data_IF_860843082326
#
_entry.id   IF_860843082326
#
_cell.length_a   1.000
_cell.length_b   1.000
_cell.length_c   1.000
_cell.angle_alpha   90.00
_cell.angle_beta   90.00
_cell.angle_gamma   90.00
#
_symmetry.space_group_name_H-M   'P 1'
#
loop_
_entity.id
_entity.type
_entity.pdbx_description
1 polymer ?
#
# COMPACT_ATOMS: atom_id res chain seq x y z
N UNK A 1 -18.14 -6.30 11.42
CA UNK A 1 -16.94 -5.55 10.92
C UNK A 1 -16.02 -4.43 11.27
N UNK A 2 -15.48 -4.47 11.26
CA UNK A 2 -14.51 -3.38 11.95
C UNK A 2 -15.19 -2.66 11.51
N UNK A 3 -14.88 -0.72 11.85
CA UNK A 3 -14.89 0.07 11.24
C UNK A 3 -13.52 0.78 10.63
N UNK A 4 -13.35 0.69 9.36
CA UNK A 4 -11.91 1.31 8.84
C UNK A 4 -12.05 2.41 8.07
N UNK A 5 -13.49 3.13 8.02
CA UNK A 5 -13.32 3.41 6.64
C UNK A 5 -13.14 5.17 7.37
N UNK A 6 -13.05 5.45 8.22
CA UNK A 6 -12.08 6.10 9.37
C UNK A 6 -10.83 6.53 9.14
N UNK A 7 -10.18 5.11 9.07
CA UNK A 7 -8.48 5.10 9.40
C UNK A 7 -7.88 5.90 7.91
N UNK A 8 -6.81 6.50 8.13
CA UNK A 8 -6.33 7.51 7.24
C UNK A 8 -5.63 6.58 6.29
N UNK A 9 -5.53 6.07 6.52
CA UNK A 9 -4.15 4.86 6.06
C UNK A 9 -5.19 4.19 5.05
N UNK A 10 -6.26 3.76 5.25
CA UNK A 10 -7.05 3.04 4.34
C UNK A 10 -7.64 3.99 3.37
N UNK A 11 -8.44 5.33 3.56
CA UNK A 11 -8.29 6.24 2.74
C UNK A 11 -7.59 6.55 1.90
N UNK A 12 -6.55 6.67 1.89
CA UNK A 12 -4.93 6.94 1.12
C UNK A 12 -4.76 5.92 0.43
N UNK A 13 -5.05 4.29 0.85
CA UNK A 13 -4.76 2.98 -0.18
C UNK A 13 -6.19 2.99 -0.91
N UNK A 14 -7.33 3.43 -0.91
CA UNK A 14 -8.26 3.34 -2.02
C UNK A 14 -7.66 4.46 -2.75
N UNK A 15 -7.95 5.56 -2.39
CA UNK A 15 -7.53 6.83 -3.37
C UNK A 15 -6.14 6.03 -4.35
N UNK A 16 -4.60 5.93 -3.66
CA UNK A 16 -4.03 5.15 -4.61
C UNK A 16 -4.10 3.94 -5.27
N UNK A 17 -5.70 2.98 -4.85
CA UNK A 17 -5.68 1.72 -5.67
C UNK A 17 -6.69 3.11 -6.76
N UNK A 18 -7.78 3.31 -6.64
CA UNK A 18 -8.35 4.29 -7.81
C UNK A 18 -7.57 5.20 -8.93
N UNK A 19 -6.33 5.68 -7.95
CA UNK A 19 -5.53 6.41 -9.09
C UNK A 19 -4.84 5.51 -9.81
N UNK A 20 -4.48 3.96 -9.68
CA UNK A 20 -3.98 3.53 -10.47
C UNK A 20 -4.03 2.88 -11.52
N UNK A 21 -5.59 2.47 -11.29
CA UNK A 21 -6.44 1.94 -11.98
C UNK A 21 -6.94 3.17 -13.49
N UNK A 22 -6.91 4.35 -13.05
CA UNK A 22 -6.81 5.53 -14.04
C UNK A 22 -5.76 5.94 -14.74
N UNK A 23 -4.65 5.42 -14.40
CA UNK A 23 -3.34 5.27 -14.66
C UNK A 23 -3.12 4.29 -15.69
N UNK A 24 -3.22 3.01 -15.19
CA UNK A 24 -3.24 1.97 -15.86
C UNK A 24 -3.80 1.81 -17.30
N UNK A 25 -5.43 2.69 -17.43
CA UNK A 25 -6.11 2.58 -18.48
C UNK A 25 -5.62 3.35 -19.63
N UNK A 26 -4.66 4.21 -19.21
CA UNK A 26 -3.83 4.67 -20.38
C UNK A 26 -2.61 4.00 -21.27
N UNK A 27 -2.00 3.10 -20.11
CA UNK A 27 -0.98 1.92 -20.55
C UNK A 27 -1.14 1.62 -21.58
N UNK A 28 0.31 1.48 -22.89
CA UNK A 28 -0.11 0.54 -24.15
C UNK A 28 -1.03 -1.14 -23.43
N UNK A 29 -1.27 -1.39 -24.67
CA UNK A 29 -2.01 -2.91 -24.34
C UNK A 29 -1.28 -4.60 -24.18
N UNK A 30 0.25 -3.91 -24.43
CA UNK A 30 1.71 -4.48 -24.30
C UNK A 30 2.04 -4.49 -22.46
N UNK A 31 1.69 -3.65 -22.25
CA UNK A 31 2.46 -3.21 -20.44
C UNK A 31 0.91 -3.22 -19.53
N UNK A 32 0.32 -2.69 -20.11
CA UNK A 32 -1.32 -2.98 -19.85
C UNK A 32 -2.00 -4.53 -18.93
N UNK A 33 -1.62 -6.22 -19.58
CA UNK A 33 -2.22 -6.56 -18.97
C UNK A 33 -0.83 -7.28 -18.12
N UNK A 34 0.49 -7.06 -18.91
CA UNK A 34 1.14 -7.57 -17.86
C UNK A 34 1.34 -6.62 -16.29
N UNK A 35 2.53 -5.52 -16.61
CA UNK A 35 2.88 -4.33 -15.01
C UNK A 35 1.88 -3.76 -15.15
N UNK A 36 0.82 -3.24 -15.70
CA UNK A 36 -0.38 -2.37 -15.48
C UNK A 36 -1.20 -3.60 -14.41
N UNK A 37 -1.89 -4.95 -14.50
CA UNK A 37 -2.45 -5.93 -14.01
C UNK A 37 -1.73 -5.89 -12.52
N UNK A 38 -0.11 -6.13 -12.68
CA UNK A 38 0.45 -5.94 -10.91
C UNK A 38 0.02 -4.97 -10.05
N UNK A 39 0.19 -3.71 -10.85
CA UNK A 39 0.00 -2.41 -10.33
C UNK A 39 -1.26 -2.44 -9.32
N UNK A 40 -2.53 -2.78 -10.36
CA UNK A 40 -3.35 -2.53 -9.43
C UNK A 40 -3.93 -4.10 -8.28
N UNK A 41 -3.30 -4.91 -8.70
CA UNK A 41 -3.50 -6.43 -7.83
C UNK A 41 -3.03 -5.92 -6.71
N UNK A 42 -1.52 -5.42 -6.75
CA UNK A 42 -0.76 -4.95 -5.01
C UNK A 42 -1.60 -3.73 -4.86
N UNK A 43 -2.28 -3.10 -5.45
CA UNK A 43 -3.08 -1.63 -5.03
C UNK A 43 -4.12 -2.36 -3.79
N UNK A 44 -4.96 -3.15 -4.35
CA UNK A 44 -5.95 -3.68 -4.04
C UNK A 44 -5.36 -5.13 -2.54
N UNK A 45 -4.52 -5.32 -3.32
CA UNK A 45 -3.74 -6.55 -1.95
C UNK A 45 -3.29 -5.53 -0.81
N UNK A 46 -2.81 -4.11 -0.79
CA UNK A 46 -2.63 -3.50 0.18
C UNK A 46 -3.65 -2.81 1.06
N UNK A 47 -4.74 -2.42 -0.05
CA UNK A 47 -5.79 -2.20 0.95
C UNK A 47 -6.88 -3.39 2.34
N UNK A 48 -6.49 -4.71 1.11
CA UNK A 48 -6.68 -5.74 2.01
C UNK A 48 -6.65 -6.05 3.29
N UNK A 49 -4.88 -6.16 3.26
CA UNK A 49 -3.93 -6.10 3.99
C UNK A 49 -4.24 -4.82 5.13
N UNK A 50 -4.50 -4.33 5.00
CA UNK A 50 -4.77 -2.54 5.93
C UNK A 50 -6.11 -3.11 6.77
N UNK A 51 -7.20 -3.36 5.69
CA UNK A 51 -8.33 -4.18 6.09
C UNK A 51 -8.49 -5.13 7.47
N UNK A 52 -7.47 -6.79 6.87
CA UNK A 52 -7.45 -7.28 8.30
C UNK A 52 -6.54 -7.09 9.10
N UNK A 53 -5.56 -6.23 9.10
CA UNK A 53 -4.46 -6.10 10.41
C UNK A 53 -5.25 -4.99 11.11
N UNK A 54 -6.40 -4.27 10.69
CA UNK A 54 -7.36 -3.34 11.93
C UNK A 54 -8.02 -4.45 12.35
N UNK A 55 -8.93 -5.60 11.63
CA UNK A 55 -9.56 -6.53 12.60
C UNK A 55 -8.82 -7.43 13.15
N UNK A 56 -7.50 -7.68 13.56
CA UNK A 56 -6.73 -9.03 14.07
C UNK A 56 -6.55 -8.00 15.08
N UNK A 57 -6.13 -8.95 16.30
CA UNK A 57 -5.78 -8.66 17.75
C UNK A 57 -3.74 -8.95 17.62
N UNK A 58 -3.52 -9.73 16.88
CA UNK A 58 -2.04 -10.36 16.60
C UNK A 58 -1.37 -9.46 15.21
N UNK A 59 -2.05 -8.89 15.04
CA UNK A 59 -1.44 -7.69 13.72
C UNK A 59 -0.48 -7.61 12.88
N UNK A 60 0.71 -7.96 13.86
CA UNK A 60 2.58 -7.59 13.49
C UNK A 60 2.55 -8.42 12.16
N UNK A 61 2.67 -9.61 11.89
CA UNK A 61 2.57 -10.63 10.92
C UNK A 61 1.86 -9.97 9.60
N UNK A 62 0.35 -10.03 9.37
CA UNK A 62 0.15 -9.05 8.43
C UNK A 62 0.68 -7.84 8.11
N UNK A 63 1.59 -6.89 9.00
CA UNK A 63 1.66 -5.58 9.00
C UNK A 63 3.40 -5.41 8.21
N UNK A 64 3.80 -6.71 8.58
CA UNK A 64 4.89 -7.24 7.73
C UNK A 64 4.36 -7.61 6.25
N UNK A 65 3.55 -8.25 6.07
CA UNK A 65 3.00 -8.71 4.72
C UNK A 65 2.70 -7.23 3.80
N UNK A 66 2.29 -6.23 4.57
CA UNK A 66 1.89 -4.96 4.24
C UNK A 66 3.10 -4.15 3.37
N UNK A 67 3.81 -4.20 4.20
CA UNK A 67 5.23 -3.64 4.02
C UNK A 67 5.75 -4.18 2.90
N UNK A 68 5.97 -5.53 2.60
CA UNK A 68 6.42 -6.16 1.53
C UNK A 68 5.56 -5.84 0.17
N UNK A 69 4.56 -5.85 0.83
CA UNK A 69 3.52 -5.48 -0.40
C UNK A 69 3.98 -4.27 -0.83
N UNK A 70 3.89 -2.99 -0.10
CA UNK A 70 4.53 -1.49 -0.36
C UNK A 70 5.55 -1.79 -1.19
N UNK A 71 6.54 -2.52 -0.83
CA UNK A 71 7.99 -2.35 -1.40
C UNK A 71 7.88 -2.94 -2.71
N UNK A 72 7.01 -4.19 -2.99
CA UNK A 72 6.87 -4.78 -4.23
C UNK A 72 6.07 -3.91 -5.07
N UNK A 73 4.71 -2.95 -4.69
CA UNK A 73 4.41 -2.10 -5.66
C UNK A 73 5.19 -0.73 -6.02
N UNK A 74 6.22 -0.03 -5.06
CA UNK A 74 7.38 0.57 -5.00
C UNK A 74 8.02 0.12 -5.95
N UNK A 75 8.40 -0.87 -6.60
CA UNK A 75 9.41 -1.72 -7.45
C UNK A 75 8.53 -1.64 -8.82
N UNK A 76 7.58 -1.77 -8.63
CA UNK A 76 7.04 -2.22 -10.26
C UNK A 76 6.33 -0.85 -10.89
N UNK A 77 6.19 0.06 -10.06
CA UNK A 77 6.18 1.86 -10.06
C UNK A 77 7.81 2.43 -10.80
N UNK A 78 8.46 1.51 -10.30
CA UNK A 78 9.88 2.30 -10.57
C UNK A 78 10.21 1.69 -12.23
N UNK A 79 9.61 0.11 -12.29
CA UNK A 79 10.00 -0.29 -13.61
C UNK A 79 9.18 0.44 -14.33
N UNK A 80 7.22 0.82 -14.19
CA UNK A 80 6.69 1.71 -15.00
C UNK A 80 7.17 3.08 -15.46
N UNK A 81 8.08 3.40 -14.96
CA UNK A 81 8.66 5.31 -15.35
C UNK A 81 9.96 4.94 -16.25
N UNK A 82 10.83 3.32 -15.32
CA UNK A 82 11.37 3.39 -16.64
C UNK A 82 11.33 3.09 -18.40
N UNK A 83 10.11 2.26 -18.63
CA UNK A 83 9.06 1.65 -19.65
C UNK A 83 8.76 3.38 -19.95
N UNK A 84 8.73 4.29 -19.00
CA UNK A 84 7.69 5.43 -19.63
C UNK A 84 6.43 5.16 -19.79
N UNK A 85 5.93 4.37 -19.02
CA UNK A 85 4.43 3.98 -19.34
C UNK A 85 3.39 4.67 -19.07
N UNK A 86 3.64 5.79 -17.69
CA UNK A 86 2.90 6.84 -17.02
C UNK A 86 2.34 7.86 -18.34
N UNK A 87 1.30 8.61 -17.84
CA UNK A 87 1.24 9.79 -19.37
C UNK A 87 2.37 10.67 -18.57
N UNK A 88 2.48 10.98 -17.74
CA UNK A 88 3.43 11.94 -17.33
C UNK A 88 4.22 11.90 -16.08
N UNK A 89 5.34 12.60 -16.08
CA UNK A 89 6.23 12.28 -15.23
C UNK A 89 5.54 12.60 -13.61
N UNK A 90 4.53 13.93 -13.39
CA UNK A 90 3.66 14.13 -12.34
C UNK A 90 2.20 12.83 -12.08
N UNK A 91 2.34 12.07 -13.21
CA UNK A 91 1.59 11.28 -12.73
C UNK A 91 2.36 9.73 -11.86
N UNK A 92 3.82 9.70 -12.44
CA UNK A 92 4.67 8.97 -11.55
C UNK A 92 4.82 9.19 -10.44
N UNK A 93 4.93 10.36 -10.38
CA UNK A 93 5.42 11.41 -8.42
C UNK A 93 4.50 11.18 -8.07
N UNK A 94 3.08 11.56 -8.19
CA UNK A 94 1.68 11.54 -7.74
C UNK A 94 1.68 10.05 -6.84
N UNK A 95 2.10 8.88 -7.12
CA UNK A 95 1.99 7.50 -7.14
C UNK A 95 2.73 6.92 -6.50
N UNK A 96 4.36 7.51 -6.67
CA UNK A 96 5.15 7.27 -5.58
C UNK A 96 5.25 7.63 -4.10
N UNK A 97 4.78 9.10 -4.24
CA UNK A 97 4.76 10.02 -3.05
C UNK A 97 3.42 9.36 -2.10
N UNK A 98 2.57 8.70 -2.87
CA UNK A 98 1.37 7.78 -1.88
C UNK A 98 1.19 6.65 -1.06
N UNK A 99 2.43 6.33 -2.48
CA UNK A 99 2.97 4.97 -1.78
C UNK A 99 4.14 4.87 -0.54
N UNK A 100 5.14 6.03 -0.51
CA UNK A 100 5.99 6.22 0.91
C UNK A 100 4.86 6.67 1.42
N UNK A 101 3.99 7.50 1.63
CA UNK A 101 2.98 7.98 2.66
C UNK A 101 2.42 6.75 3.61
N UNK A 102 2.09 5.73 2.62
CA UNK A 102 1.23 4.64 2.98
C UNK A 102 2.46 3.48 3.92
N UNK A 103 3.60 3.89 3.33
CA UNK A 103 5.35 3.17 4.09
C UNK A 103 5.34 4.02 5.51
N UNK A 104 5.00 4.57 5.10
CA UNK A 104 5.14 5.73 6.60
C UNK A 104 4.09 5.12 7.81
N UNK A 105 2.97 5.17 6.96
CA UNK A 105 1.88 4.98 8.57
C UNK A 105 1.75 3.47 8.51
N UNK A 106 1.97 2.85 7.58
CA UNK A 106 2.14 0.94 7.67
C UNK A 106 3.35 1.08 8.93
N UNK A 107 4.43 1.75 9.12
CA UNK A 107 5.69 1.76 9.91
C UNK A 107 5.41 2.52 11.26
N UNK A 108 4.27 3.45 11.59
CA UNK A 108 3.72 3.91 12.71
C UNK A 108 2.79 3.04 13.38
N UNK A 109 2.20 2.24 12.59
CA UNK A 109 1.52 0.90 12.86
C UNK A 109 2.15 0.36 13.64
N UNK A 110 3.53 -0.64 13.47
CA UNK A 110 4.21 -1.65 13.56
C UNK A 110 5.00 -1.06 14.66
N UNK A 111 5.61 0.09 14.89
CA UNK A 111 5.90 0.91 16.15
C UNK A 111 4.88 1.37 17.41
N UNK A 112 4.05 1.06 17.26
CA UNK A 112 2.98 1.02 17.81
C UNK A 112 2.65 -0.05 18.76
N UNK A 113 2.91 -0.90 17.87
CA UNK A 113 2.65 -2.70 18.96
C UNK A 113 3.70 -2.43 19.30
N UNK A 114 4.91 -2.05 19.43
CA UNK A 114 6.44 -2.10 20.38
C UNK A 114 6.52 -1.37 21.23
N UNK A 115 5.56 -0.83 21.63
CA UNK A 115 5.77 0.07 22.41
C UNK A 115 4.48 -0.23 23.87
N UNK A 116 3.76 -1.23 23.69
CA UNK A 116 3.05 -2.18 24.72
C UNK A 116 4.32 -2.47 25.79
N UNK A 117 3.81 -1.74 27.09
CA UNK A 117 4.86 -2.06 27.88
C UNK A 117 4.97 -3.80 28.42
N UNK A 118 6.14 -4.32 28.45
CA UNK A 118 5.83 -5.38 29.08
C UNK A 118 5.17 -5.51 30.87
N UNK A 119 4.74 -6.69 31.05
CA UNK A 119 3.55 -6.63 32.01
C UNK A 119 5.02 -6.79 33.11
N UNK A 120 4.35 -6.25 34.00
CA UNK A 120 5.90 -5.80 34.92
C UNK A 120 5.55 -7.21 36.02
N UNK A 121 6.56 -8.13 36.13
CA UNK A 121 6.85 -9.64 36.81
C UNK A 121 5.42 -9.31 38.01
N UNK A 122 4.64 -10.42 37.93
CA UNK A 122 4.18 -10.29 39.35
C UNK A 122 4.72 -10.53 40.27
N UNK A 123 4.72 -9.65 41.49
CA UNK A 123 5.31 -9.96 42.61
C UNK A 123 5.06 -11.20 43.94
#
# INVERSE_FOLDING_TARGET
MAQYEHLPIYKQALDLAVYLEKAVSGFSRYHKYGLGADLRRLARQNITLIVQANSEQERLATLLLLRSSLEELMICLRIAKELQVFKSLNSFIYAVEHTVQLSRQNEGWIKSLKKLPEQPPHK
#
